data_IF_579646232675
#
_entry.id   IF_579646232675
#
_cell.length_a   1.000
_cell.length_b   1.000
_cell.length_c   1.000
_cell.angle_alpha   90.00
_cell.angle_beta   90.00
_cell.angle_gamma   90.00
#
_symmetry.space_group_name_H-M   'P 1'
#
loop_
_entity.id
_entity.type
_entity.pdbx_description
1 polymer ?
#
# COMPACT_ATOMS: atom_id res chain seq x y z
N UNK A 1 32.61 15.40 -66.57
CA UNK A 1 31.05 15.43 -65.95
C UNK A 1 31.47 14.04 -64.52
N UNK A 2 32.93 13.73 -64.06
CA UNK A 2 33.21 13.06 -62.92
C UNK A 2 32.96 13.60 -62.08
N UNK A 3 33.25 14.77 -61.68
CA UNK A 3 33.88 15.34 -60.31
C UNK A 3 32.35 16.11 -59.76
N UNK A 4 31.59 16.36 -60.65
CA UNK A 4 29.78 16.64 -59.80
C UNK A 4 28.79 15.41 -59.39
N UNK A 5 29.11 14.11 -59.63
CA UNK A 5 28.71 13.25 -59.20
C UNK A 5 29.56 12.75 -58.10
N UNK A 6 30.87 12.62 -57.84
CA UNK A 6 31.70 12.41 -56.48
C UNK A 6 31.11 13.18 -55.38
N UNK A 7 30.80 14.31 -55.92
CA UNK A 7 30.23 15.96 -55.04
C UNK A 7 29.20 15.23 -54.37
N UNK A 8 28.25 15.18 -55.78
CA UNK A 8 26.86 14.86 -55.22
C UNK A 8 26.64 13.69 -53.91
N UNK A 9 27.44 12.37 -54.79
CA UNK A 9 27.77 11.22 -53.42
C UNK A 9 27.62 11.33 -51.83
N UNK A 10 29.10 12.32 -51.80
CA UNK A 10 29.54 13.06 -50.69
C UNK A 10 28.85 13.55 -49.76
N UNK A 11 28.05 14.66 -50.58
CA UNK A 11 27.03 15.32 -49.85
C UNK A 11 25.71 14.34 -49.26
N UNK A 12 25.27 13.66 -50.41
CA UNK A 12 24.51 13.05 -49.78
C UNK A 12 24.61 11.90 -48.39
N UNK A 13 25.99 11.42 -48.55
CA UNK A 13 26.41 10.58 -47.74
C UNK A 13 26.92 11.61 -46.19
N UNK A 14 26.87 13.07 -46.36
CA UNK A 14 26.79 13.85 -45.20
C UNK A 14 25.64 14.41 -44.28
N UNK A 15 24.99 14.11 -45.36
CA UNK A 15 23.15 14.22 -45.12
C UNK A 15 22.45 13.10 -44.12
N UNK A 16 23.12 11.87 -44.57
CA UNK A 16 22.43 10.94 -43.98
C UNK A 16 23.22 10.69 -42.97
N UNK A 17 24.33 11.13 -42.43
CA UNK A 17 25.44 10.80 -41.38
C UNK A 17 24.49 11.70 -40.33
N UNK A 18 24.11 13.18 -41.05
CA UNK A 18 23.86 13.90 -40.02
C UNK A 18 22.36 13.82 -39.63
N UNK A 19 21.72 13.20 -40.48
CA UNK A 19 20.13 12.57 -40.07
C UNK A 19 20.72 11.33 -39.21
N UNK A 20 21.11 10.72 -39.37
CA UNK A 20 21.67 9.71 -38.45
C UNK A 20 22.24 10.40 -36.89
N UNK A 21 23.00 10.76 -36.91
CA UNK A 21 23.79 11.68 -35.66
C UNK A 21 22.17 12.37 -34.84
N UNK A 22 21.98 13.31 -35.41
CA UNK A 22 20.56 13.98 -34.84
C UNK A 22 19.36 12.93 -34.69
N UNK A 23 18.91 11.78 -34.71
CA UNK A 23 18.02 10.85 -34.54
C UNK A 23 18.86 9.88 -33.17
N UNK A 24 20.09 9.93 -33.34
CA UNK A 24 20.95 9.37 -32.22
C UNK A 24 20.79 10.03 -31.06
N UNK A 25 21.46 11.56 -31.34
CA UNK A 25 20.47 12.74 -30.46
C UNK A 25 19.47 12.78 -29.54
N UNK A 26 18.44 12.64 -30.48
CA UNK A 26 17.22 12.43 -30.00
C UNK A 26 16.66 11.49 -28.88
N UNK A 27 17.31 10.34 -29.33
CA UNK A 27 17.19 9.08 -28.73
C UNK A 27 17.91 8.97 -27.28
N UNK A 28 19.32 9.85 -27.35
CA UNK A 28 19.62 9.98 -26.41
C UNK A 28 19.62 10.93 -25.21
N UNK A 29 18.61 12.07 -25.68
CA UNK A 29 17.85 13.12 -24.95
C UNK A 29 16.63 12.44 -24.03
N UNK A 30 16.53 10.89 -24.26
CA UNK A 30 15.44 10.84 -23.38
C UNK A 30 16.01 10.87 -21.78
N UNK A 31 15.22 11.37 -21.20
CA UNK A 31 15.63 11.38 -19.95
C UNK A 31 15.20 10.07 -19.15
N UNK A 32 16.79 8.98 -18.78
CA UNK A 32 16.67 8.15 -18.72
C UNK A 32 15.08 7.74 -18.02
N UNK A 33 14.86 6.69 -18.54
CA UNK A 33 13.54 5.82 -18.89
C UNK A 33 13.29 6.08 -16.79
N UNK A 34 12.17 7.16 -16.54
CA UNK A 34 11.87 7.04 -14.88
C UNK A 34 11.69 5.38 -14.07
N UNK A 35 12.72 5.13 -13.99
CA UNK A 35 12.80 3.56 -12.65
C UNK A 35 10.95 3.17 -13.07
N UNK A 36 11.45 1.39 -13.65
CA UNK A 36 10.15 0.59 -14.21
C UNK A 36 9.30 1.02 -13.56
N UNK A 37 8.33 1.68 -13.92
CA UNK A 37 6.79 2.66 -13.16
C UNK A 37 6.58 0.97 -12.56
N UNK A 38 6.19 0.95 -10.93
CA UNK A 38 5.68 0.36 -10.54
C UNK A 38 4.93 -0.40 -10.87
N UNK A 39 5.58 -1.68 -10.80
CA UNK A 39 4.88 -3.28 -11.76
C UNK A 39 3.60 -2.72 -10.79
N UNK A 40 3.13 -2.05 -9.83
CA UNK A 40 2.08 -2.13 -9.18
C UNK A 40 1.56 -0.72 -8.84
N UNK A 41 1.28 0.00 -10.20
CA UNK A 41 0.44 1.29 -9.86
C UNK A 41 -0.89 0.89 -10.02
N UNK A 42 -1.34 1.08 -8.63
CA UNK A 42 -3.31 1.21 -8.34
C UNK A 42 -4.04 1.74 -9.56
N UNK A 43 -4.47 1.58 -10.66
CA UNK A 43 -5.59 2.02 -11.51
C UNK A 43 -6.35 2.63 -10.53
N UNK A 44 -6.80 3.59 -10.99
CA UNK A 44 -7.94 4.74 -10.62
C UNK A 44 -9.15 3.83 -10.39
N UNK A 45 -9.51 3.16 -9.71
CA UNK A 45 -11.15 2.41 -9.97
C UNK A 45 -12.03 3.43 -9.01
N UNK A 46 -13.37 2.70 -9.43
CA UNK A 46 -14.29 3.58 -9.10
C UNK A 46 -14.62 4.00 -7.62
N UNK A 47 -15.36 4.85 -6.71
CA UNK A 47 -15.65 5.77 -5.54
C UNK A 47 -14.76 5.06 -4.87
N UNK A 48 -13.81 5.41 -3.89
CA UNK A 48 -13.43 4.95 -2.31
C UNK A 48 -14.42 3.70 -1.57
N UNK A 49 -13.23 2.69 -1.29
CA UNK A 49 -13.75 1.94 -0.45
C UNK A 49 -14.10 2.42 0.72
N UNK A 50 -15.30 1.83 1.76
CA UNK A 50 -15.92 2.57 2.55
C UNK A 50 -14.92 1.54 3.06
N UNK A 51 -13.63 2.21 3.72
CA UNK A 51 -12.47 2.00 5.06
C UNK A 51 -13.90 1.05 5.97
N UNK A 52 -13.94 0.19 6.61
CA UNK A 52 -15.17 -0.14 7.39
C UNK A 52 -14.03 0.24 8.85
N UNK A 53 -12.35 0.06 8.69
CA UNK A 53 -11.39 0.17 9.86
C UNK A 53 -10.75 1.84 9.57
N UNK A 54 -11.39 2.79 8.94
CA UNK A 54 -11.09 3.84 9.60
C UNK A 54 -12.40 4.73 10.06
N UNK A 55 -13.43 3.94 10.41
CA UNK A 55 -14.66 4.64 11.03
C UNK A 55 -14.18 4.94 12.79
N UNK A 56 -14.10 6.02 12.53
CA UNK A 56 -13.24 7.06 14.21
C UNK A 56 -14.46 6.15 15.36
N UNK A 57 -14.28 5.51 16.40
CA UNK A 57 -14.77 5.54 17.49
C UNK A 57 -15.68 6.57 17.95
N UNK A 58 -16.97 6.52 18.50
CA UNK A 58 -17.70 7.76 18.27
C UNK A 58 -17.13 8.68 19.41
N UNK A 59 -16.18 8.56 20.39
CA UNK A 59 -16.24 9.13 21.15
C UNK A 59 -15.01 10.35 20.66
N UNK A 60 -14.01 9.73 20.13
CA UNK A 60 -13.13 10.74 19.07
C UNK A 60 -13.30 11.38 17.44
N UNK A 61 -14.86 10.87 17.34
CA UNK A 61 -15.58 10.90 15.95
C UNK A 61 -15.45 12.52 15.92
N UNK A 62 -15.57 13.63 16.82
CA UNK A 62 -15.74 15.26 16.66
C UNK A 62 -14.51 15.54 16.32
N UNK A 63 -13.32 15.05 16.65
CA UNK A 63 -11.74 15.10 16.33
C UNK A 63 -11.70 15.32 14.72
N UNK A 64 -11.05 16.30 13.96
CA UNK A 64 -10.68 16.37 12.73
C UNK A 64 -9.95 15.76 12.15
N UNK A 65 -9.72 15.15 11.43
CA UNK A 65 -8.50 14.40 10.37
C UNK A 65 -8.05 15.00 9.26
N UNK A 66 -6.93 14.78 8.49
CA UNK A 66 -6.56 15.23 7.26
C UNK A 66 -5.68 13.70 6.93
N UNK A 67 -6.44 12.99 5.81
CA UNK A 67 -6.00 12.21 5.20
C UNK A 67 -5.26 12.15 4.79
N UNK A 68 -4.06 11.37 4.60
CA UNK A 68 -3.12 10.89 3.61
C UNK A 68 -3.41 9.82 2.99
N UNK A 69 -4.06 10.17 1.81
CA UNK A 69 -4.12 9.43 0.26
C UNK A 69 -3.24 8.49 0.39
N UNK A 70 -1.81 8.74 0.58
CA UNK A 70 -0.83 7.87 -0.72
C UNK A 70 -0.40 6.66 0.55
N UNK A 71 -1.04 6.88 1.82
CA UNK A 71 -1.00 5.98 3.00
C UNK A 71 -2.47 4.84 2.79
N UNK A 72 -3.14 5.86 2.67
CA UNK A 72 -4.72 5.17 2.35
C UNK A 72 -4.81 3.68 1.47
N UNK A 73 -4.07 4.45 0.42
CA UNK A 73 -3.70 3.87 -0.72
C UNK A 73 -3.13 2.59 -0.83
N UNK A 74 -2.30 2.88 0.40
CA UNK A 74 -1.09 0.80 0.95
C UNK A 74 -1.97 0.15 1.54
N UNK A 75 -3.27 0.58 1.85
CA UNK A 75 -4.21 -0.08 3.00
C UNK A 75 -4.67 -1.05 1.84
N UNK A 76 -4.56 -2.13 2.15
CA UNK A 76 -5.20 -3.12 0.72
C UNK A 76 -7.00 -2.74 0.09
N UNK A 77 -6.88 -1.99 -0.96
CA UNK A 77 -8.60 -2.13 -0.89
C UNK A 77 -8.98 -3.68 -1.67
N UNK A 78 -9.99 -4.02 -1.02
CA UNK A 78 -10.18 -5.80 -1.91
C UNK A 78 -11.24 -5.85 -2.86
N UNK A 79 -10.37 -4.55 -3.40
CA UNK A 79 -10.98 -4.59 -5.07
C UNK A 79 -9.70 -4.28 -5.92
N UNK A 80 -9.27 -5.34 -6.16
CA UNK A 80 -8.11 -5.65 -7.35
C UNK A 80 -10.08 -5.96 -8.34
N UNK A 81 -9.64 -5.25 -9.58
CA UNK A 81 -10.06 -5.15 -11.22
C UNK A 81 -9.50 -5.22 -11.72
N UNK A 82 -9.29 -5.89 -12.72
CA UNK A 82 -8.47 -6.63 -14.20
C UNK A 82 -9.46 -6.24 -15.05
N UNK A 83 -9.12 -4.68 -15.79
CA UNK A 83 -9.82 -4.26 -16.51
C UNK A 83 -8.47 -4.64 -17.84
N UNK A 84 -9.24 -4.68 -18.93
CA UNK A 84 -8.80 -5.07 -20.15
C UNK A 84 -9.03 -3.72 -21.11
N UNK A 85 -7.65 -3.70 -22.03
CA UNK A 85 -7.35 -2.45 -22.45
C UNK A 85 -8.26 -2.46 -23.61
N UNK A 86 -9.70 -2.43 -23.00
CA UNK A 86 -10.71 -2.11 -24.61
C UNK A 86 -10.57 -0.70 -25.68
N UNK A 87 -10.46 -0.94 -26.81
CA UNK A 87 -10.20 0.39 -27.84
C UNK A 87 -9.08 1.00 -27.70
N UNK A 88 -7.95 0.95 -27.03
CA UNK A 88 -6.70 1.64 -26.91
C UNK A 88 -5.97 1.81 -28.18
N UNK A 89 -5.68 2.27 -29.10
CA UNK A 89 -4.63 2.42 -30.14
C UNK A 89 -3.26 1.40 -30.60
N UNK A 90 -3.69 0.66 -31.38
CA UNK A 90 -2.23 -0.36 -30.85
C UNK A 90 -1.00 0.70 -31.31
N UNK A 91 -0.52 1.21 -29.95
CA UNK A 91 0.84 1.93 -30.22
C UNK A 91 1.91 0.66 -29.46
N UNK A 92 3.16 1.07 -30.41
CA UNK A 92 4.34 0.08 -30.27
C UNK A 92 5.00 0.16 -28.63
N UNK A 93 4.43 1.25 -28.15
CA UNK A 93 5.23 1.37 -26.61
C UNK A 93 4.50 1.12 -25.77
N UNK A 94 3.08 0.86 -25.67
CA UNK A 94 1.93 0.66 -24.95
C UNK A 94 1.70 -1.38 -24.25
N UNK A 95 2.16 -1.81 -23.27
CA UNK A 95 1.42 -2.89 -22.67
C UNK A 95 0.31 -2.76 -22.84
N UNK A 96 -0.25 -3.73 -23.29
CA UNK A 96 -1.88 -4.05 -23.35
C UNK A 96 -1.82 -5.03 -22.27
N UNK A 97 -3.02 -5.19 -21.65
CA UNK A 97 -3.49 -5.84 -20.41
C UNK A 97 -4.73 -6.90 -21.00
N UNK A 98 -4.42 -7.67 -21.19
CA UNK A 98 -5.61 -8.91 -21.92
C UNK A 98 -6.40 -9.22 -20.04
N UNK A 99 -7.79 -8.90 -20.30
CA UNK A 99 -8.00 -9.41 -18.87
C UNK A 99 -8.91 -10.50 -19.76
N UNK A 100 -8.90 -11.75 -18.97
CA UNK A 100 -9.78 -12.92 -19.15
C UNK A 100 -10.90 -13.43 -18.48
N UNK A 101 -12.33 -12.85 -18.83
CA UNK A 101 -13.47 -13.32 -17.82
C UNK A 101 -13.84 -14.46 -17.75
N UNK A 102 -13.73 -15.20 -16.70
CA UNK A 102 -13.49 -16.52 -16.54
C UNK A 102 -15.05 -16.63 -16.08
N UNK A 103 -15.81 -16.20 -15.55
CA UNK A 103 -17.16 -15.90 -15.57
C UNK A 103 -18.22 -16.60 -16.66
N UNK A 104 -17.62 -16.40 -17.66
CA UNK A 104 -18.24 -16.68 -18.95
C UNK A 104 -17.56 -18.16 -19.13
N UNK A 105 -16.94 -18.76 -18.63
CA UNK A 105 -16.17 -20.17 -19.06
C UNK A 105 -17.26 -21.44 -18.29
N UNK A 106 -18.09 -20.55 -17.86
CA UNK A 106 -19.10 -21.37 -16.95
C UNK A 106 -20.95 -21.08 -17.66
N UNK A 107 -21.69 -22.20 -17.36
CA UNK A 107 -22.69 -21.95 -17.63
C UNK A 107 -23.57 -21.14 -16.49
N UNK A 108 -24.65 -20.49 -16.46
CA UNK A 108 -24.97 -19.94 -15.74
C UNK A 108 -25.33 -20.21 -13.75
N UNK A 109 -26.20 -21.20 -14.51
CA UNK A 109 -26.45 -22.29 -13.43
C UNK A 109 -25.35 -22.98 -12.29
N UNK A 110 -23.67 -23.16 -13.51
CA UNK A 110 -22.99 -24.05 -13.12
C UNK A 110 -22.39 -23.27 -11.95
N UNK A 111 -22.07 -21.59 -12.87
CA UNK A 111 -21.30 -20.61 -11.93
C UNK A 111 -22.01 -20.52 -10.89
N UNK A 112 -22.89 -20.32 -10.56
CA UNK A 112 -23.33 -20.23 -8.83
C UNK A 112 -23.16 -21.73 -8.25
N UNK A 113 -23.32 -22.59 -8.91
CA UNK A 113 -22.95 -23.99 -8.10
C UNK A 113 -21.64 -24.03 -7.86
N UNK A 114 -20.56 -23.32 -8.85
CA UNK A 114 -19.25 -23.57 -8.38
C UNK A 114 -18.60 -22.46 -7.58
N UNK A 115 -19.64 -20.99 -7.67
CA UNK A 115 -19.24 -19.87 -6.28
C UNK A 115 -19.69 -20.24 -5.10
N UNK A 116 -20.85 -21.15 -5.07
CA UNK A 116 -20.84 -21.73 -3.77
C UNK A 116 -20.53 -22.45 -3.14
N UNK A 117 -19.73 -23.87 -3.60
CA UNK A 117 -18.51 -24.52 -3.65
C UNK A 117 -17.26 -23.95 -3.25
N UNK A 118 -16.59 -23.20 -4.09
CA UNK A 118 -15.47 -22.35 -3.55
C UNK A 118 -15.91 -20.98 -2.29
N UNK A 119 -16.98 -21.10 -2.38
CA UNK A 119 -17.22 -20.43 -0.96
C UNK A 119 -17.14 -21.17 0.24
N UNK A 120 -17.83 -22.31 -0.15
CA UNK A 120 -17.77 -23.09 1.65
C UNK A 120 -16.34 -23.91 1.74
N UNK A 121 -15.78 -24.10 0.72
CA UNK A 121 -14.22 -24.82 0.68
C UNK A 121 -13.21 -23.28 1.80
N UNK A 122 -13.67 -21.99 1.03
CA UNK A 122 -12.76 -21.24 1.46
C UNK A 122 -13.04 -20.86 2.68
N UNK A 123 -14.67 -20.95 3.55
CA UNK A 123 -15.04 -21.06 4.49
C UNK A 123 -14.53 -22.00 5.59
N UNK A 124 -14.35 -23.45 4.80
CA UNK A 124 -13.38 -24.38 5.78
C UNK A 124 -12.38 -24.44 5.73
N UNK A 125 -11.75 -23.94 4.91
CA UNK A 125 -10.24 -23.38 4.97
C UNK A 125 -9.92 -22.59 5.84
N UNK A 126 -10.39 -21.41 6.26
CA UNK A 126 -10.47 -20.75 6.85
C UNK A 126 -10.58 -20.68 8.66
N UNK A 127 -11.67 -21.98 8.86
CA UNK A 127 -11.85 -22.85 10.19
C UNK A 127 -10.66 -23.44 10.35
N UNK A 128 -9.59 -23.83 9.73
CA UNK A 128 -8.99 -24.88 9.73
C UNK A 128 -7.42 -24.22 9.82
N UNK A 129 -7.37 -23.31 9.20
CA UNK A 129 -6.15 -22.51 9.31
C UNK A 129 -6.19 -21.12 10.49
N UNK A 130 -7.05 -21.00 10.51
CA UNK A 130 -7.40 -19.18 11.17
C UNK A 130 -6.94 -19.87 13.09
N UNK A 131 -5.95 -19.56 13.17
CA UNK A 131 -4.90 -19.49 14.60
C UNK A 131 -5.13 -18.48 15.64
N UNK A 132 -5.23 -19.07 17.19
CA UNK A 132 -4.29 -17.99 18.19
C UNK A 132 -4.28 -16.33 17.49
N UNK A 133 -3.24 -16.41 16.58
CA UNK A 133 -2.44 -15.38 15.91
C UNK A 133 -3.34 -14.63 15.33
N UNK A 134 -4.23 -14.91 14.48
CA UNK A 134 -5.14 -14.53 13.76
C UNK A 134 -6.32 -13.49 14.59
N UNK A 135 -6.43 -13.47 15.51
CA UNK A 135 -7.51 -12.96 16.55
C UNK A 135 -6.25 -11.97 17.16
N UNK A 136 -6.64 -10.66 17.07
CA UNK A 136 -5.99 -9.43 17.37
C UNK A 136 -6.46 -9.36 19.38
N UNK A 137 -5.53 -10.47 20.05
CA UNK A 137 -5.45 -10.11 21.38
C UNK A 137 -5.32 -9.09 21.94
N UNK A 138 -5.95 -8.12 22.55
CA UNK A 138 -5.95 -6.72 23.04
C UNK A 138 -5.64 -6.66 24.41
N UNK A 139 -4.81 -6.40 24.55
CA UNK A 139 -4.13 -6.44 26.07
C UNK A 139 -4.57 -4.75 26.77
N UNK A 140 -5.28 -4.94 27.83
CA UNK A 140 -5.89 -3.90 28.71
C UNK A 140 -4.50 -2.41 28.45
N UNK A 141 -4.56 -1.41 28.59
CA UNK A 141 -2.93 -0.44 28.90
C UNK A 141 -2.98 -0.67 30.86
N UNK A 142 -1.36 -0.59 30.77
CA UNK A 142 -0.66 -1.02 31.96
C UNK A 142 -0.69 -2.44 32.17
N UNK A 143 -1.06 -3.37 31.04
CA UNK A 143 -1.15 -4.91 31.03
C UNK A 143 0.63 -4.80 31.45
N UNK A 144 1.43 -5.53 32.43
CA UNK A 144 2.69 -5.97 32.26
C UNK A 144 3.31 -6.77 30.62
N UNK A 145 1.77 -7.43 29.97
CA UNK A 145 2.14 -7.44 29.19
C UNK A 145 2.28 -6.59 27.59
N UNK A 146 3.19 -6.18 26.98
CA UNK A 146 2.79 -5.73 25.63
C UNK A 146 1.83 -5.91 25.12
N UNK A 147 1.72 -4.41 24.19
CA UNK A 147 0.80 -4.67 23.39
C UNK A 147 0.96 -4.67 21.78
N UNK A 148 0.43 -5.95 21.12
CA UNK A 148 -0.42 -6.42 21.25
C UNK A 148 -0.02 -7.84 21.94
N UNK A 149 -0.75 -8.75 22.61
CA UNK A 149 -0.02 -10.01 23.26
C UNK A 149 0.15 -10.78 22.52
N UNK A 150 0.34 -11.14 21.31
CA UNK A 150 0.42 -12.02 20.23
C UNK A 150 1.60 -11.68 19.38
N UNK A 151 1.92 -10.30 18.85
CA UNK A 151 1.90 -10.29 18.01
C UNK A 151 1.21 -9.48 17.08
N UNK A 152 1.46 -8.95 15.69
CA UNK A 152 0.19 -8.97 14.48
C UNK A 152 1.25 -9.53 13.34
N UNK A 153 0.43 -10.23 12.85
CA UNK A 153 0.62 -11.24 11.72
C UNK A 153 0.02 -10.33 10.40
N UNK A 154 1.10 -10.19 9.48
CA UNK A 154 0.93 -9.13 8.83
C UNK A 154 1.26 -10.22 6.95
N UNK A 155 0.47 -9.84 6.11
CA UNK A 155 0.77 -10.57 4.52
C UNK A 155 2.13 -10.07 4.16
N UNK A 156 3.02 -10.66 3.40
CA UNK A 156 4.03 -10.47 3.07
C UNK A 156 3.81 -8.96 2.01
N UNK A 157 4.46 -7.62 2.33
CA UNK A 157 4.23 -6.72 1.69
C UNK A 157 2.96 -5.81 1.67
N UNK A 158 2.08 -6.00 2.79
CA UNK A 158 0.88 -6.06 3.28
C UNK A 158 1.53 -4.56 3.88
N UNK A 159 0.42 -3.50 3.49
CA UNK A 159 0.22 -2.53 4.73
C UNK A 159 -1.55 -2.51 5.16
N UNK A 160 -1.54 -2.47 6.67
CA UNK A 160 -2.76 -2.66 7.45
C UNK A 160 -2.85 -1.57 8.50
N UNK A 161 -4.14 -1.37 9.33
CA UNK A 161 -4.39 -0.33 10.10
C UNK A 161 -4.30 -1.34 11.56
N UNK A 162 -3.32 -0.69 12.37
CA UNK A 162 -3.69 -1.66 13.64
C UNK A 162 -4.90 -1.48 14.54
N UNK A 163 -5.74 -1.94 14.62
CA UNK A 163 -6.79 -1.83 15.60
C UNK A 163 -6.40 -1.74 16.85
N UNK A 164 -7.25 -0.78 17.53
CA UNK A 164 -7.48 -1.05 18.82
C UNK A 164 -6.19 -0.12 19.86
N UNK A 165 -5.61 0.33 18.81
CA UNK A 165 -4.28 1.27 19.97
C UNK A 165 -4.99 2.59 20.64
N UNK A 166 -4.75 3.03 21.84
CA UNK A 166 -5.15 3.73 22.79
C UNK A 166 -4.20 3.76 24.02
N UNK A 167 -3.90 5.23 24.44
CA UNK A 167 -3.69 5.28 25.80
C UNK A 167 -4.76 5.67 26.48
N UNK A 168 -4.29 4.46 27.82
CA UNK A 168 -5.53 5.01 28.91
C UNK A 168 -4.06 5.70 29.88
N UNK A 169 -4.80 6.71 30.60
CA UNK A 169 -4.12 7.85 31.30
C UNK A 169 -4.67 8.59 32.42
N UNK A 170 -4.38 8.74 33.38
CA UNK A 170 -4.75 9.98 34.02
C UNK A 170 -4.49 11.10 33.29
N UNK A 171 -6.19 11.87 33.85
CA UNK A 171 -6.00 13.13 33.12
C UNK A 171 -5.11 14.27 33.48
N UNK A 172 -4.23 15.08 33.65
CA UNK A 172 -3.42 16.28 34.06
C UNK A 172 -1.88 15.99 33.55
N UNK A 173 -1.32 15.11 32.67
CA UNK A 173 -0.32 15.31 32.01
C UNK A 173 -0.29 16.32 30.91
N UNK A 174 1.07 16.67 31.14
CA UNK A 174 1.68 17.90 30.51
C UNK A 174 1.77 17.29 28.78
N UNK A 175 2.43 16.28 28.74
CA UNK A 175 2.71 15.87 27.62
C UNK A 175 2.72 14.05 27.42
N UNK A 176 1.51 13.33 26.74
CA UNK A 176 0.83 12.58 26.50
C UNK A 176 2.28 11.85 25.51
N UNK A 177 3.47 10.71 25.57
CA UNK A 177 3.93 10.07 24.47
C UNK A 177 3.94 8.84 24.26
N UNK A 178 3.62 7.82 23.09
CA UNK A 178 3.96 6.83 22.89
C UNK A 178 4.81 6.56 22.04
N UNK A 179 5.95 5.36 22.52
CA UNK A 179 6.69 5.05 20.93
C UNK A 179 6.26 3.42 20.63
N UNK A 180 6.28 3.37 19.16
CA UNK A 180 6.34 2.46 18.66
C UNK A 180 7.29 1.47 17.68
N UNK A 181 7.79 0.28 17.76
CA UNK A 181 8.88 -0.27 17.26
C UNK A 181 8.56 -1.37 16.57
N UNK A 182 8.72 -1.58 15.27
CA UNK A 182 8.75 -2.70 14.74
C UNK A 182 10.34 -3.44 13.95
N UNK A 183 10.25 -4.70 14.32
CA UNK A 183 11.44 -5.59 13.99
C UNK A 183 11.17 -5.52 12.34
N UNK A 184 9.96 -5.80 11.86
CA UNK A 184 9.76 -6.52 10.61
C UNK A 184 9.10 -5.45 9.46
N UNK A 185 9.05 -4.48 9.89
CA UNK A 185 8.52 -3.21 9.25
C UNK A 185 8.50 -2.06 9.09
N UNK A 186 7.30 -1.25 8.93
CA UNK A 186 7.49 0.17 9.46
C UNK A 186 6.19 0.70 10.03
N UNK A 187 6.29 1.48 10.25
CA UNK A 187 5.04 2.79 11.21
C UNK A 187 4.64 3.82 9.81
N UNK A 188 3.55 3.94 9.77
CA UNK A 188 3.13 5.49 9.07
C UNK A 188 1.92 5.71 9.65
N UNK A 189 1.00 6.54 9.43
CA UNK A 189 -0.43 7.30 9.83
C UNK A 189 -1.25 7.13 8.61
N UNK A 190 -1.99 6.46 8.51
CA UNK A 190 -3.33 7.10 7.22
C UNK A 190 -3.77 8.57 7.21
N UNK A 191 -3.61 9.43 9.02
CA UNK A 191 -4.09 10.33 8.78
C UNK A 191 -3.74 11.23 9.47
N UNK A 192 -3.52 12.55 9.84
CA UNK A 192 -3.16 13.88 10.62
C UNK A 192 -4.19 14.41 11.43
N UNK A 193 -3.84 14.23 12.91
CA UNK A 193 -4.21 14.99 14.11
C UNK A 193 -3.76 16.15 14.59
N UNK A 194 -4.12 17.32 13.84
CA UNK A 194 -4.15 18.54 14.67
C UNK A 194 -3.72 18.72 15.92
N UNK A 195 -2.46 19.08 16.57
CA UNK A 195 -1.97 19.37 18.21
C UNK A 195 -1.48 17.57 18.68
N UNK A 196 -1.25 16.70 17.49
CA UNK A 196 -0.27 15.74 17.84
C UNK A 196 0.92 15.67 16.90
N UNK A 197 1.98 15.92 17.61
CA UNK A 197 3.95 15.32 17.24
C UNK A 197 4.01 14.27 16.63
N UNK A 198 4.03 14.07 15.67
CA UNK A 198 4.65 12.89 14.71
C UNK A 198 6.25 12.62 14.63
N UNK A 199 6.96 11.65 14.78
CA UNK A 199 8.71 11.43 14.68
C UNK A 199 8.60 10.18 14.32
N UNK A 200 9.42 10.32 13.15
CA UNK A 200 9.70 8.65 12.36
C UNK A 200 8.63 7.69 11.66
N UNK A 201 7.56 8.41 11.05
CA UNK A 201 6.97 7.99 9.96
C UNK A 201 7.81 7.40 8.79
N UNK A 202 7.19 6.54 8.07
CA UNK A 202 8.04 5.29 7.86
C UNK A 202 9.25 4.84 7.99
N UNK A 203 9.50 5.02 9.07
CA UNK A 203 10.74 4.26 10.12
C UNK A 203 10.27 3.18 10.99
N UNK A 204 10.83 1.72 11.54
CA UNK A 204 10.84 1.15 12.15
C UNK A 204 10.50 1.81 13.63
N UNK A 205 10.70 2.78 13.80
CA UNK A 205 10.50 3.24 15.21
C UNK A 205 9.56 4.70 15.03
N UNK A 206 8.64 5.06 15.46
CA UNK A 206 7.32 5.92 15.66
C UNK A 206 6.86 6.32 16.69
N UNK A 207 7.17 7.41 17.15
CA UNK A 207 6.86 8.53 18.07
C UNK A 207 5.96 9.46 18.25
N UNK A 208 4.85 9.66 18.67
CA UNK A 208 3.69 10.21 18.79
C UNK A 208 3.59 10.84 19.87
N UNK A 209 3.32 12.16 20.10
CA UNK A 209 3.23 13.15 21.22
C UNK A 209 2.22 14.14 21.64
N UNK A 210 1.50 14.11 22.02
CA UNK A 210 0.35 15.52 22.65
C UNK A 210 0.48 15.72 23.54
N UNK A 211 -0.19 17.15 24.41
CA UNK A 211 -0.60 17.42 25.35
C UNK A 211 -2.50 17.14 25.59
N UNK A 212 -2.69 16.73 24.48
CA UNK A 212 -4.62 16.09 24.82
C UNK A 212 -4.52 14.69 24.28
N UNK A 213 -4.74 14.27 25.45
CA UNK A 213 -5.26 12.54 25.04
C UNK A 213 -6.25 11.96 24.63
N UNK A 214 -7.29 12.70 24.05
CA UNK A 214 -8.61 12.42 23.06
C UNK A 214 -7.50 12.60 21.73
N UNK A 215 -6.92 13.70 21.38
CA UNK A 215 -6.10 13.69 20.28
C UNK A 215 -5.01 12.82 20.09
N UNK A 216 -4.30 12.82 20.95
CA UNK A 216 -3.50 11.20 20.59
C UNK A 216 -4.06 10.03 20.54
N UNK A 217 -5.30 9.93 21.17
CA UNK A 217 -5.87 8.85 20.66
C UNK A 217 -6.19 8.64 19.63
N UNK A 218 -7.51 9.74 19.26
CA UNK A 218 -7.40 9.83 18.12
C UNK A 218 -6.13 9.82 16.73
N UNK A 219 -5.21 10.15 16.96
CA UNK A 219 -4.11 9.52 15.82
C UNK A 219 -3.87 8.15 15.87
N UNK A 220 -3.88 7.71 17.37
CA UNK A 220 -3.64 6.60 17.16
C UNK A 220 -3.95 5.47 16.82
N UNK A 221 -5.35 5.72 16.20
CA UNK A 221 -6.77 4.89 15.59
C UNK A 221 -5.98 4.89 14.09
N UNK A 222 -5.55 5.40 13.50
CA UNK A 222 -4.97 5.89 12.22
C UNK A 222 -3.74 5.26 12.09
N UNK A 223 -2.85 4.99 13.18
CA UNK A 223 -1.30 4.46 12.72
C UNK A 223 -1.44 2.98 11.86
N UNK A 224 -0.84 2.84 11.20
CA UNK A 224 -0.36 1.70 9.96
C UNK A 224 0.68 0.97 10.02
N UNK A 225 0.84 0.12 9.80
CA UNK A 225 1.76 -0.99 9.86
C UNK A 225 1.94 -1.43 8.66
N UNK A 226 3.63 -1.13 7.92
CA UNK A 226 3.55 -2.11 6.80
C UNK A 226 4.82 -2.96 6.86
N UNK A 227 4.68 -4.24 6.57
CA UNK A 227 5.43 -5.33 6.80
C UNK A 227 6.30 -4.90 5.72
N UNK A 228 7.91 -5.66 5.73
CA UNK A 228 8.77 -5.27 4.91
C UNK A 228 9.49 -6.65 4.69
N UNK A 229 9.21 -7.59 5.48
CA UNK A 229 9.12 -9.35 5.44
C UNK A 229 8.61 -9.98 4.37
N UNK A 230 9.23 -10.51 3.38
CA UNK A 230 8.38 -11.25 2.01
C UNK A 230 7.97 -12.93 2.63
N UNK A 231 8.35 -13.23 3.98
CA UNK A 231 8.04 -14.63 4.30
C UNK A 231 6.56 -14.43 5.19
N UNK A 232 6.03 -15.53 4.50
CA UNK A 232 4.49 -15.96 4.77
C UNK A 232 3.96 -16.18 6.22
N UNK A 233 4.80 -16.40 6.95
CA UNK A 233 4.70 -16.87 8.42
C UNK A 233 5.53 -16.12 9.46
N UNK A 234 5.65 -14.71 8.92
CA UNK A 234 6.46 -14.09 10.26
C UNK A 234 5.44 -12.99 10.79
N UNK A 235 5.58 -12.96 12.10
CA UNK A 235 4.75 -12.02 12.62
C UNK A 235 5.53 -11.75 13.47
N UNK A 236 5.58 -9.89 13.41
CA UNK A 236 6.09 -9.18 14.19
C UNK A 236 5.52 -9.04 15.95
N UNK A 237 6.77 -9.65 16.56
CA UNK A 237 6.01 -9.43 17.84
C UNK A 237 7.28 -8.92 18.34
N UNK A 238 6.91 -8.25 19.12
CA UNK A 238 7.30 -6.64 20.02
C UNK A 238 8.23 -7.12 20.69
N UNK A 239 9.74 -6.89 20.96
CA UNK A 239 11.10 -7.26 21.36
C UNK A 239 11.21 -6.78 23.10
N UNK A 240 11.32 -8.04 24.01
CA UNK A 240 11.67 -7.36 25.12
C UNK A 240 13.20 -7.08 25.29
N UNK A 241 13.71 -5.99 25.81
CA UNK A 241 14.75 -5.27 25.87
C UNK A 241 14.60 -5.91 27.44
N UNK A 242 15.00 -6.63 27.84
CA UNK A 242 15.77 -7.24 29.27
C UNK A 242 16.69 -6.24 29.86
#
# INVERSE_FOLDING_TARGET
>A
MRLGRRALCVLVLLLVCASLGLLYVRTRDAPGLPAPLALWAPLQGPPRPELPDLVPEPRYAHIPVRIKEQVVELLSGNNCSCESSVGSLHLPFQRQVQAIDFTKAFDPKELKAASASREQEFQAFLSRSQSAADQLLVAPANSPLQYPLQGVEVQPLRSILVPGLSLQAASGQEVYQVNLTASLGTWDVAGEVTGVTLTGEGQPDLTLASSGLDLLNRQLQLVTYSSTSYQANTADTGVRHG
#
